data_IF_760204346493
#
_entry.id   IF_760204346493
#
_cell.length_a   1.000
_cell.length_b   1.000
_cell.length_c   1.000
_cell.angle_alpha   90.00
_cell.angle_beta   90.00
_cell.angle_gamma   90.00
#
_symmetry.space_group_name_H-M   'P 1'
#
loop_
_entity.id
_entity.type
_entity.pdbx_description
1 polymer ?
#
# COMPACT_ATOMS: atom_id res chain seq x y z
N UNK A 1 37.57 -39.91 29.32
CA UNK A 1 38.26 -39.89 27.85
C UNK A 1 36.91 -39.76 26.72
N UNK A 2 35.75 -39.44 26.71
CA UNK A 2 34.73 -39.21 25.53
C UNK A 2 35.03 -39.20 24.47
N UNK A 3 35.24 -39.48 23.67
CA UNK A 3 35.23 -39.82 21.85
C UNK A 3 34.62 -39.10 20.98
N UNK A 4 35.30 -38.35 20.22
CA UNK A 4 34.79 -37.39 19.17
C UNK A 4 33.78 -37.40 18.09
N UNK A 5 32.21 -37.35 18.33
CA UNK A 5 31.48 -37.50 17.49
C UNK A 5 31.68 -36.67 15.61
N UNK A 6 32.04 -36.82 14.75
CA UNK A 6 32.07 -36.38 13.52
C UNK A 6 30.78 -35.30 12.93
N UNK A 7 31.45 -34.17 12.86
CA UNK A 7 30.43 -33.12 12.35
C UNK A 7 29.72 -33.98 10.81
N UNK A 8 28.53 -34.00 10.88
CA UNK A 8 27.80 -34.09 9.29
C UNK A 8 27.79 -32.51 8.44
N UNK A 9 28.34 -32.07 7.60
CA UNK A 9 28.08 -30.84 6.88
C UNK A 9 26.81 -31.22 6.30
N UNK A 10 25.70 -30.30 6.67
CA UNK A 10 24.53 -30.36 5.51
C UNK A 10 24.60 -29.85 4.35
N UNK A 11 23.79 -30.94 3.78
CA UNK A 11 23.52 -30.60 1.81
C UNK A 11 22.90 -29.29 1.49
N UNK A 12 23.60 -29.14 0.47
CA UNK A 12 22.68 -27.68 0.05
C UNK A 12 21.37 -27.50 -0.21
N UNK A 13 20.73 -26.46 0.12
CA UNK A 13 20.33 -25.49 -0.53
C UNK A 13 19.55 -24.50 0.09
N UNK A 14 20.20 -23.01 0.70
CA UNK A 14 19.61 -22.29 1.03
C UNK A 14 18.00 -21.55 0.62
N UNK A 15 17.15 -22.03 1.94
CA UNK A 15 15.77 -21.55 1.83
C UNK A 15 16.00 -19.76 3.09
N UNK A 16 16.83 -19.48 3.15
CA UNK A 16 17.01 -18.54 3.72
C UNK A 16 16.85 -17.28 2.73
N UNK A 17 17.12 -16.96 1.76
CA UNK A 17 17.09 -16.28 0.69
C UNK A 17 15.39 -15.56 -0.10
N UNK A 18 15.05 -16.93 -0.53
CA UNK A 18 13.53 -16.85 -1.64
C UNK A 18 12.97 -16.77 0.15
N UNK A 19 13.65 -16.70 1.43
CA UNK A 19 12.02 -16.18 2.77
C UNK A 19 12.30 -14.50 2.72
N UNK A 20 13.61 -14.19 2.08
CA UNK A 20 13.39 -12.78 1.91
C UNK A 20 12.46 -12.12 0.83
N UNK A 21 11.87 -13.23 -0.13
CA UNK A 21 11.27 -12.34 -1.15
C UNK A 21 9.76 -12.61 -1.09
N UNK A 22 9.70 -13.68 -0.08
CA UNK A 22 7.97 -14.04 -0.06
C UNK A 22 7.39 -13.33 1.34
N UNK A 23 8.24 -12.62 1.97
CA UNK A 23 7.50 -11.80 3.36
C UNK A 23 7.07 -9.69 3.00
N UNK A 24 7.23 -9.83 1.34
CA UNK A 24 6.23 -8.76 0.73
C UNK A 24 5.28 -10.00 0.02
N UNK A 25 4.01 -9.52 1.18
CA UNK A 25 2.82 -9.94 0.62
C UNK A 25 2.28 -9.26 -0.50
N UNK A 26 2.04 -10.36 -1.75
CA UNK A 26 0.25 -10.80 -1.85
C UNK A 26 0.54 -11.50 -2.99
N UNK A 27 -0.44 -12.63 -2.62
CA UNK A 27 -1.74 -12.44 -3.82
C UNK A 27 -3.00 -12.76 -3.03
N UNK A 28 -3.14 -12.89 -1.32
CA UNK A 28 -4.22 -13.55 -1.00
C UNK A 28 -5.06 -12.09 -0.38
N UNK A 29 -4.97 -11.12 -0.96
CA UNK A 29 -6.52 -10.12 -1.27
C UNK A 29 -7.24 -10.49 -2.33
N UNK A 30 -7.09 -11.80 -2.53
CA UNK A 30 -8.50 -12.45 -2.57
C UNK A 30 -9.35 -12.31 -1.54
N UNK A 31 -10.15 -11.28 -1.43
CA UNK A 31 -11.56 -10.86 -0.83
C UNK A 31 -12.35 -10.35 -1.80
N UNK A 32 -12.87 -11.13 -2.58
CA UNK A 32 -14.38 -10.88 -3.20
C UNK A 32 -14.85 -10.18 -2.50
N UNK A 33 -15.58 -9.43 -2.90
CA UNK A 33 -17.18 -9.00 -2.94
C UNK A 33 -17.20 -8.22 -1.60
N UNK A 34 -17.14 -6.66 -1.52
CA UNK A 34 -18.49 -6.15 -1.90
C UNK A 34 -17.47 -4.52 -1.50
N UNK A 35 -17.93 -3.68 -2.47
CA UNK A 35 -19.54 -3.18 -2.89
C UNK A 35 -19.01 -2.20 -3.90
N UNK A 36 -19.85 -2.17 -5.00
CA UNK A 36 -20.78 -1.22 -6.02
C UNK A 36 -20.01 -1.05 -7.30
N UNK A 37 -20.54 -1.32 -8.07
CA UNK A 37 -20.61 -0.80 -9.84
C UNK A 37 -20.65 0.65 -9.68
N UNK A 38 -19.35 0.93 -9.75
CA UNK A 38 -19.48 2.34 -10.84
C UNK A 38 -18.72 2.53 -11.63
N UNK A 39 -19.20 2.44 -13.18
CA UNK A 39 -18.90 2.43 -14.15
C UNK A 39 -17.33 3.12 -14.43
N UNK A 40 -16.40 2.27 -14.71
CA UNK A 40 -14.82 2.41 -14.53
C UNK A 40 -14.76 3.66 -15.69
N UNK A 41 -14.60 5.08 -15.44
CA UNK A 41 -13.93 5.30 -16.52
C UNK A 41 -12.58 4.80 -16.82
N UNK A 42 -12.73 5.55 -18.20
CA UNK A 42 -11.00 4.76 -18.66
C UNK A 42 -9.93 5.17 -17.87
N UNK A 43 -8.77 4.45 -17.48
CA UNK A 43 -7.79 4.71 -16.62
C UNK A 43 -7.07 6.07 -16.96
N UNK A 44 -7.83 7.35 -15.95
CA UNK A 44 -7.39 8.18 -16.67
C UNK A 44 -5.67 8.32 -15.91
N UNK A 45 -4.76 9.07 -16.75
CA UNK A 45 -3.28 8.90 -16.42
C UNK A 45 -3.33 9.94 -15.07
N UNK A 46 -2.88 9.18 -14.07
CA UNK A 46 -2.43 10.09 -12.76
C UNK A 46 -1.57 10.29 -12.43
N UNK A 47 -1.19 11.73 -12.61
CA UNK A 47 0.04 12.31 -11.98
C UNK A 47 0.43 12.03 -10.21
N UNK A 48 1.82 11.99 -10.03
CA UNK A 48 1.67 11.92 -8.19
C UNK A 48 1.92 13.52 -7.84
N UNK A 49 1.16 13.76 -6.87
CA UNK A 49 1.23 15.25 -6.52
C UNK A 49 2.33 14.76 -5.08
N UNK A 50 3.26 15.68 -5.07
CA UNK A 50 4.04 15.40 -3.95
C UNK A 50 4.29 17.12 -3.35
N UNK A 51 3.43 17.07 -1.65
CA UNK A 51 3.43 18.03 -1.03
C UNK A 51 3.77 18.31 0.23
N UNK A 52 4.52 19.01 1.31
CA UNK A 52 4.51 19.04 2.30
C UNK A 52 3.56 19.78 3.16
N UNK A 53 3.21 18.88 4.44
CA UNK A 53 2.06 19.59 4.85
C UNK A 53 2.68 19.34 6.73
N UNK A 54 2.26 20.42 7.32
CA UNK A 54 2.54 20.46 8.83
C UNK A 54 2.00 18.64 9.20
N UNK A 55 3.09 18.26 10.21
CA UNK A 55 2.40 16.86 11.16
C UNK A 55 0.55 17.14 11.49
N UNK A 56 0.55 18.06 12.15
CA UNK A 56 -1.10 18.06 12.87
C UNK A 56 -1.58 18.48 12.14
N UNK A 57 -1.88 19.14 10.76
CA UNK A 57 -2.41 19.11 9.66
C UNK A 57 -2.79 17.69 9.07
N UNK A 58 -1.72 17.07 8.70
CA UNK A 58 -1.90 15.62 8.12
C UNK A 58 -2.49 14.18 9.25
N UNK A 59 -2.43 14.76 10.48
CA UNK A 59 -2.90 13.98 11.43
C UNK A 59 -4.84 14.43 11.43
N UNK A 60 -5.08 15.70 11.17
CA UNK A 60 -6.00 16.25 11.30
C UNK A 60 -7.31 15.77 10.22
N UNK A 61 -6.53 16.04 9.04
CA UNK A 61 -7.20 15.91 8.04
C UNK A 61 -7.32 14.15 7.44
N UNK A 62 -6.16 12.97 8.00
CA UNK A 62 -6.38 11.71 8.00
C UNK A 62 -7.35 11.02 9.12
N UNK A 63 -7.72 11.90 10.24
CA UNK A 63 -9.03 11.62 10.97
C UNK A 63 -10.18 11.89 10.24
N UNK A 64 -10.52 13.10 9.76
CA UNK A 64 -11.50 13.35 9.23
C UNK A 64 -11.80 12.65 8.08
N UNK A 65 -11.01 12.18 7.08
CA UNK A 65 -11.03 11.23 6.25
C UNK A 65 -11.56 10.16 6.35
N UNK A 66 -10.77 9.52 7.33
CA UNK A 66 -11.01 8.29 7.86
C UNK A 66 -12.40 8.29 8.43
N UNK A 67 -12.99 9.27 9.53
CA UNK A 67 -14.52 9.31 9.80
C UNK A 67 -15.40 9.61 8.58
N UNK A 68 -15.24 9.72 7.97
CA UNK A 68 -15.59 9.83 6.33
C UNK A 68 -16.18 8.40 5.44
N UNK A 69 -15.31 7.73 5.78
CA UNK A 69 -15.15 6.32 5.10
C UNK A 69 -14.57 7.17 3.62
N UNK A 70 -13.30 8.13 3.45
CA UNK A 70 -13.05 8.31 2.03
C UNK A 70 -11.42 8.20 2.42
N UNK A 71 -10.98 7.43 1.13
CA UNK A 71 -9.33 7.94 1.25
C UNK A 71 -9.12 9.48 0.97
N UNK A 72 -8.06 9.61 1.69
CA UNK A 72 -7.27 10.82 1.81
C UNK A 72 -6.91 11.42 0.50
N UNK A 73 -6.48 10.40 -0.43
CA UNK A 73 -6.40 10.89 -1.81
C UNK A 73 -7.70 11.51 -2.98
N UNK A 74 -8.85 10.73 -2.31
CA UNK A 74 -10.13 11.41 -3.31
C UNK A 74 -10.34 12.86 -2.76
N UNK A 75 -10.29 12.98 -1.40
CA UNK A 75 -10.54 14.35 -1.08
C UNK A 75 -9.86 15.23 -1.13
N UNK A 76 -8.69 14.71 -1.68
CA UNK A 76 -7.43 16.38 -1.89
C UNK A 76 -7.89 16.31 -3.09
N UNK A 77 -8.22 14.97 -4.16
CA UNK A 77 -8.21 15.34 -5.71
C UNK A 77 -10.19 16.25 -5.64
N UNK A 78 -10.67 15.80 -4.95
CA UNK A 78 -12.06 16.69 -4.97
C UNK A 78 -11.92 18.38 -4.44
N UNK A 79 -10.74 18.12 -3.65
CA UNK A 79 -10.56 20.25 -3.29
C UNK A 79 -9.67 20.69 -4.23
N UNK A 80 -8.98 20.06 -5.05
CA UNK A 80 -8.66 20.44 -5.85
C UNK A 80 -9.46 20.85 -7.76
N UNK A 81 -10.59 19.88 -7.64
CA UNK A 81 -11.41 20.19 -8.58
C UNK A 81 -12.14 21.47 -8.35
N UNK A 82 -12.49 21.36 -7.33
CA UNK A 82 -13.48 22.50 -6.98
C UNK A 82 -12.64 23.86 -6.50
N UNK A 83 -11.52 24.02 -6.51
CA UNK A 83 -10.85 25.55 -6.54
C UNK A 83 -9.91 25.37 -7.92
N UNK A 84 -9.81 24.47 -9.10
CA UNK A 84 -9.56 24.88 -10.36
C UNK A 84 -10.11 23.85 -11.05
N UNK A 85 -11.84 24.70 -10.94
CA UNK A 85 -12.87 23.78 -11.95
C UNK A 85 -11.65 24.04 -13.77
N UNK A 86 -12.56 23.22 -14.31
CA UNK A 86 -11.94 23.14 -15.74
C UNK A 86 -12.54 24.13 -16.71
N UNK A 87 -12.13 25.37 -16.84
CA UNK A 87 -12.00 27.23 -17.61
C UNK A 87 -10.71 26.32 -18.62
N UNK A 88 -11.18 26.14 -19.50
CA UNK A 88 -10.76 25.92 -20.88
C UNK A 88 -10.57 25.38 -21.52
#
# INVERSE_FOLDING_TARGET
>A
MSKTVPFRMPAAKSQAADAWVGEGVEPHLKLTEIEQAVAAPAPIAMKRFTIDVPVELHARAKMICAQRGKFMADEIRRLLEAEFPATS
#
